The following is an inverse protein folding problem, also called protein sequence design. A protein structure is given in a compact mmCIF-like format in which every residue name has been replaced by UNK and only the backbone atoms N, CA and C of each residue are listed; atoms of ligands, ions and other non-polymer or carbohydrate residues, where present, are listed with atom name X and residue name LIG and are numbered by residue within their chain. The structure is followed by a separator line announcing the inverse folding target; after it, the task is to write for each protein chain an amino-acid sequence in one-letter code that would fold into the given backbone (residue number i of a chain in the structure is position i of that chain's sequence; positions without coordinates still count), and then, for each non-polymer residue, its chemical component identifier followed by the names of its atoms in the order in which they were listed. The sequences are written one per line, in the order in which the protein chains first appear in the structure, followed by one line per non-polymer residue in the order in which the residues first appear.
data_IF_945357969008
#
_entry.id   IF_945357969008
#
_cell.length_a   1.000
_cell.length_b   1.000
_cell.length_c   1.000
_cell.angle_alpha   90.00
_cell.angle_beta   90.00
_cell.angle_gamma   90.00
#
_symmetry.space_group_name_H-M   'P 1'
#
loop_
_entity.id
_entity.type
_entity.pdbx_description
1 polymer ?
#
# COMPACT_ATOMS: atom_id res chain seq x y z
N UNK A 1 -8.13 -18.31 -3.27
CA UNK A 1 -7.39 -17.04 -3.55
C UNK A 1 -6.50 -16.84 -2.56
N UNK A 2 -5.49 -16.59 -2.95
CA UNK A 2 -4.20 -16.31 -2.29
C UNK A 2 -4.46 -14.79 -1.40
N UNK A 3 -3.52 -14.45 -0.70
CA UNK A 3 -3.57 -13.79 0.39
C UNK A 3 -3.97 -12.38 -0.53
N UNK A 4 -2.79 -12.33 -1.50
CA UNK A 4 -2.27 -11.17 -1.93
C UNK A 4 -4.06 -10.60 -3.48
N UNK A 5 -4.75 -11.71 -3.45
CA UNK A 5 -5.49 -11.45 -4.33
C UNK A 5 -6.87 -11.12 -3.50
N UNK A 6 -6.77 -11.72 -2.15
CA UNK A 6 -7.97 -10.80 -0.60
C UNK A 6 -7.53 -9.85 -0.91
N UNK A 7 -6.21 -9.41 -0.47
CA UNK A 7 -5.84 -7.82 0.19
C UNK A 7 -6.21 -6.77 -1.03
N UNK A 8 -6.07 -7.61 -2.71
CA UNK A 8 -6.83 -6.58 -4.04
C UNK A 8 -7.88 -6.30 -4.04
N UNK A 9 -8.63 -7.09 -3.89
CA UNK A 9 -10.29 -7.27 -3.92
C UNK A 9 -11.16 -6.59 -3.36
N UNK A 10 -10.13 -6.81 -1.47
CA UNK A 10 -11.03 -5.67 -0.71
C UNK A 10 -10.28 -4.29 -1.06
N UNK A 11 -9.17 -3.76 -0.70
CA UNK A 11 -8.89 -2.49 -1.61
C UNK A 11 -9.58 -2.13 -2.54
N UNK A 12 -10.21 -2.92 -3.61
CA UNK A 12 -10.85 -2.23 -4.57
C UNK A 12 -12.29 -2.45 -4.69
N UNK A 13 -12.51 -3.26 -3.83
CA UNK A 13 -14.18 -3.23 -3.26
C UNK A 13 -14.07 -2.22 -2.56
N UNK A 14 -13.63 -1.52 -1.58
CA UNK A 14 -13.62 0.01 -0.86
C UNK A 14 -13.76 0.54 -1.45
N UNK A 15 -12.62 1.01 -2.99
CA UNK A 15 -12.72 2.23 -3.50
C UNK A 15 -14.28 1.96 -4.55
N UNK A 16 -15.05 0.67 -5.07
CA UNK A 16 -15.97 0.65 -6.06
C UNK A 16 -16.66 1.14 -4.85
N UNK A 17 -17.37 0.85 -3.69
CA UNK A 17 -17.93 1.21 -2.68
C UNK A 17 -18.36 2.41 -2.31
N UNK A 18 -16.94 3.55 -1.98
CA UNK A 18 -16.75 4.80 -2.39
C UNK A 18 -17.40 5.45 -3.99
N UNK A 19 -17.14 4.59 -4.98
CA UNK A 19 -17.78 5.41 -6.50
C UNK A 19 -19.23 5.01 -6.16
N UNK A 20 -20.07 4.01 -5.80
CA UNK A 20 -21.52 3.68 -5.78
C UNK A 20 -21.84 4.75 -4.52
N UNK A 21 -21.25 5.52 -3.51
CA UNK A 21 -21.87 6.32 -2.66
C UNK A 21 -21.93 7.98 -3.67
N UNK A 22 -21.45 8.10 -4.37
CA UNK A 22 -21.28 9.05 -5.23
C UNK A 22 -20.16 9.84 -5.53
N UNK A 23 -19.32 9.39 -4.60
CA UNK A 23 -17.60 10.20 -4.94
C UNK A 23 -17.31 9.66 -6.83
N UNK A 24 -17.04 10.85 -7.08
CA UNK A 24 -15.99 10.99 -8.24
C UNK A 24 -14.92 10.10 -8.57
N UNK A 25 -14.71 8.95 -8.47
CA UNK A 25 -13.45 8.18 -8.49
C UNK A 25 -13.14 7.02 -9.39
N UNK A 26 -12.42 6.94 -10.14
CA UNK A 26 -11.95 5.65 -10.79
C UNK A 26 -11.13 4.35 -9.85
N UNK A 27 -12.22 3.52 -9.64
CA UNK A 27 -11.68 2.31 -8.70
C UNK A 27 -10.66 1.71 -8.83
N UNK A 28 -10.20 1.36 -9.98
CA UNK A 28 -9.07 0.49 -10.54
C UNK A 28 -7.77 1.41 -10.48
N UNK A 29 -8.50 2.43 -10.84
CA UNK A 29 -6.88 3.67 -10.48
C UNK A 29 -6.61 4.33 -9.39
N UNK A 30 -7.24 4.65 -8.69
CA UNK A 30 -7.29 4.82 -7.03
C UNK A 30 -6.45 3.22 -6.12
N UNK A 31 -7.41 2.19 -6.38
CA UNK A 31 -6.50 0.76 -6.12
C UNK A 31 -5.20 0.67 -6.53
N UNK A 32 -4.55 1.11 -7.94
CA UNK A 32 -3.02 1.15 -7.88
C UNK A 32 -2.42 1.71 -7.35
N UNK A 33 -2.70 3.45 -7.38
CA UNK A 33 -2.45 4.21 -6.98
C UNK A 33 -1.82 4.64 -5.30
N UNK A 34 -2.88 3.97 -4.31
CA UNK A 34 -2.82 3.81 -3.29
C UNK A 34 -1.57 2.94 -2.74
N UNK A 35 -1.98 1.66 -3.38
CA UNK A 35 -1.18 0.95 -3.09
C UNK A 35 0.41 1.08 -3.40
N UNK A 36 0.67 1.59 -4.49
CA UNK A 36 2.06 2.41 -5.65
C UNK A 36 2.45 3.72 -4.33
N UNK A 37 1.95 4.23 -3.78
CA UNK A 37 2.07 5.24 -2.72
C UNK A 37 2.71 4.73 -1.34
N UNK A 38 1.77 3.58 -0.92
CA UNK A 38 1.96 3.19 0.22
C UNK A 38 3.43 2.49 0.39
N UNK A 39 3.17 1.55 -0.59
CA UNK A 39 4.66 0.79 -0.64
C UNK A 39 6.02 1.75 -0.91
N UNK A 40 5.67 2.48 -1.62
CA UNK A 40 6.96 3.77 -1.62
C UNK A 40 7.53 4.52 -0.69
N UNK A 41 5.97 5.05 0.13
CA UNK A 41 6.50 5.74 1.41
C UNK A 41 7.19 4.27 2.30
N UNK A 42 6.52 3.25 2.11
CA UNK A 42 7.13 2.54 3.25
C UNK A 42 8.32 1.72 3.21
N UNK A 43 8.73 1.78 1.73
CA UNK A 43 10.03 1.24 1.42
C UNK A 43 11.33 2.65 1.72
N UNK A 44 10.90 4.04 1.37
CA UNK A 44 11.68 5.08 1.60
C UNK A 44 11.62 4.76 3.41
N UNK A 45 10.94 4.68 4.00
CA UNK A 45 11.25 4.44 5.99
C UNK A 45 11.54 3.28 6.27
N UNK A 46 11.74 2.29 5.26
CA UNK A 46 12.72 1.21 5.67
C UNK A 46 14.09 1.33 5.67
N UNK A 47 14.58 1.63 3.93
CA UNK A 47 15.76 2.53 3.84
C UNK A 47 16.62 3.00 5.14
N UNK A 48 15.59 4.02 5.16
CA UNK A 48 16.17 5.29 6.38
C UNK A 48 16.27 4.26 7.72
N UNK A 49 15.56 3.31 8.23
CA UNK A 49 15.30 2.86 9.22
C UNK A 49 16.45 1.55 9.29
N UNK A 50 17.05 1.34 8.21
CA UNK A 50 18.12 0.10 7.85
C UNK A 50 19.56 0.81 7.66
N UNK A 51 19.24 2.07 7.11
CA UNK A 51 20.83 2.92 6.70
C UNK A 51 21.32 3.88 7.14
N UNK A 52 20.42 4.27 8.61
CA UNK A 52 20.09 5.25 8.92
C UNK A 52 21.67 6.02 9.41
N UNK A 53 22.68 5.61 9.92
CA UNK A 53 24.37 5.57 9.59
C UNK A 53 24.74 6.27 8.39
N UNK A 54 24.79 5.63 7.03
CA UNK A 54 25.20 5.41 5.92
C UNK A 54 24.79 6.68 5.37
N UNK A 55 23.39 7.16 5.38
CA UNK A 55 22.50 7.65 4.19
C UNK A 55 22.46 9.39 5.27
N UNK A 56 22.17 9.51 6.22
CA UNK A 56 23.08 10.69 6.80
C UNK A 56 24.20 11.22 6.87
N UNK A 57 25.21 10.89 6.17
CA UNK A 57 26.54 11.15 5.72
C UNK A 57 26.49 11.94 4.41
N UNK A 58 25.70 11.76 3.45
CA UNK A 58 25.56 12.11 2.00
C UNK A 58 24.06 12.44 1.75
N UNK A 59 23.87 13.89 1.75
CA UNK A 59 22.65 14.65 1.44
C UNK A 59 22.28 14.34 0.19
N UNK A 60 21.37 12.98 -0.12
CA UNK A 60 20.92 12.49 -1.44
C UNK A 60 20.00 13.82 -2.11
N UNK A 61 20.38 14.45 -3.29
CA UNK A 61 19.46 15.48 -3.57
C UNK A 61 18.11 15.02 -4.07
N UNK A 62 17.28 16.00 -3.54
CA UNK A 62 15.89 15.56 -3.06
C UNK A 62 15.08 15.85 -4.57
N UNK A 63 15.65 15.94 -5.82
CA UNK A 63 15.08 15.85 -6.70
C UNK A 63 15.28 14.52 -7.60
N UNK A 64 16.47 13.56 -6.76
CA UNK A 64 17.32 12.49 -7.16
C UNK A 64 15.84 11.26 -6.55
N UNK A 65 15.89 11.62 -5.25
CA UNK A 65 15.54 11.06 -4.44
C UNK A 65 13.58 10.82 -4.62
N UNK A 66 12.76 12.14 -4.67
CA UNK A 66 12.01 12.40 -5.46
C UNK A 66 11.35 11.31 -7.13
N UNK A 67 12.58 11.09 -7.62
CA UNK A 67 12.81 10.44 -9.12
C UNK A 67 12.56 8.85 -8.91
N UNK A 68 13.42 8.63 -7.93
CA UNK A 68 13.21 7.37 -7.67
C UNK A 68 12.36 6.97 -7.02
N UNK A 69 11.56 7.51 -5.93
CA UNK A 69 10.13 7.10 -4.86
C UNK A 69 9.29 7.31 -6.45
N UNK A 70 9.22 8.35 -7.16
CA UNK A 70 7.81 8.13 -8.12
C UNK A 70 7.79 7.15 -9.41
N UNK A 71 9.16 6.70 -9.44
CA UNK A 71 9.76 5.53 -10.49
C UNK A 71 9.50 4.14 -9.85
N UNK A 72 9.28 4.26 -8.52
CA UNK A 72 9.13 2.62 -7.81
C UNK A 72 7.37 3.11 -7.07
N UNK A 73 6.66 3.84 -7.27
CA UNK A 73 5.67 4.04 -7.02
C UNK A 73 4.81 3.72 -8.16
N UNK A 74 5.32 4.21 -9.54
CA UNK A 74 4.87 3.69 -10.95
C UNK A 74 5.26 2.21 -10.74
N UNK A 75 6.54 1.88 -10.63
CA UNK A 75 6.66 -0.27 -11.10
C UNK A 75 5.47 -0.90 -10.52
N UNK A 76 5.09 -0.39 -8.94
CA UNK A 76 3.94 -0.91 -8.74
C UNK A 76 2.68 -0.68 -8.96
N UNK A 77 2.66 0.36 -9.45
CA UNK A 77 0.95 0.74 -10.10
C UNK A 77 0.83 -0.20 -12.16
N UNK A 78 1.96 0.11 -12.20
CA UNK A 78 1.92 -1.69 -13.54
C UNK A 78 2.03 -2.56 -13.31
N UNK A 79 2.36 -2.75 -11.60
CA UNK A 79 2.68 -4.10 -11.09
C UNK A 79 0.89 -4.49 -10.86
N UNK A 80 0.21 -3.97 -10.53
CA UNK A 80 -0.77 -4.37 -9.62
C UNK A 80 -2.17 -4.17 -10.93
N UNK A 81 -1.76 -3.10 -11.75
CA UNK A 81 -2.20 -3.39 -13.28
C UNK A 81 -2.53 -4.49 -13.93
N UNK A 82 -1.37 -5.36 -13.82
CA UNK A 82 -0.80 -6.38 -15.02
C UNK A 82 -1.17 -7.39 -14.05
N UNK A 83 -1.18 -7.38 -12.69
CA UNK A 83 -1.38 -8.65 -12.11
C UNK A 83 -2.86 -8.95 -11.73
N UNK A 84 -3.89 -7.63 -11.10
CA UNK A 84 -5.04 -7.83 -10.90
C UNK A 84 -6.12 -7.43 -12.23
N UNK A 85 -6.15 -6.50 -12.89
CA UNK A 85 -6.99 -6.24 -13.41
C UNK A 85 -6.69 -6.29 -15.08
N UNK A 86 -5.52 -7.49 -15.84
CA UNK A 86 -5.29 -8.37 -16.87
C UNK A 86 -6.33 -9.19 -16.82
N UNK A 87 -7.21 -8.51 -18.29
CA UNK A 87 -8.38 -10.05 -18.50
C UNK A 87 -9.24 -10.18 -18.01
N UNK A 88 -10.01 -8.82 -17.38
CA UNK A 88 -11.14 -8.90 -15.97
C UNK A 88 -10.88 -9.96 -15.03
N UNK A 89 -9.76 -10.35 -14.73
CA UNK A 89 -9.42 -11.22 -13.53
C UNK A 89 -10.15 -10.88 -12.10
N UNK A 90 -10.25 -9.60 -11.54
CA UNK A 90 -10.66 -8.59 -10.76
C UNK A 90 -12.00 -9.12 -10.65
N UNK A 91 -12.60 -9.61 -11.92
CA UNK A 91 -14.12 -9.52 -11.51
C UNK A 91 -14.26 -11.21 -10.88
N UNK A 92 -13.60 -12.04 -11.56
CA UNK A 92 -13.61 -12.81 -11.25
C UNK A 92 -13.09 -13.47 -9.54
N UNK A 93 -12.21 -12.79 -9.18
CA UNK A 93 -11.86 -13.21 -7.86
C UNK A 93 -13.14 -12.36 -6.80
N UNK A 94 -13.58 -11.25 -7.56
CA UNK A 94 -14.75 -10.44 -6.53
C UNK A 94 -15.48 -11.66 -6.54
N UNK A 95 -16.21 -12.29 -7.44
CA UNK A 95 -17.18 -13.07 -7.45
C UNK A 95 -16.84 -13.92 -6.57
N UNK A 96 -15.80 -14.76 -7.15
CA UNK A 96 -15.07 -15.89 -5.91
C UNK A 96 -15.30 -15.41 -4.24
N UNK A 97 -14.44 -14.20 -4.10
CA UNK A 97 -14.39 -13.24 -2.58
C UNK A 97 -15.77 -13.68 -2.07
N UNK A 98 -17.09 -12.85 -2.72
CA UNK A 98 -18.10 -13.15 -2.32
C UNK A 98 -19.04 -14.46 -2.08
N UNK A 99 -18.65 -15.26 -2.76
CA UNK A 99 -18.99 -16.77 -2.79
C UNK A 99 -18.89 -17.02 -1.00
N UNK A 100 -17.52 -17.09 -1.21
CA UNK A 100 -16.27 -17.59 -0.22
C UNK A 100 -16.56 -17.54 1.63
N UNK A 101 -16.71 -15.92 1.39
CA UNK A 101 -16.64 -15.09 2.49
C UNK A 101 -18.01 -14.51 3.25
N UNK A 102 -18.23 -14.91 4.34
CA UNK A 102 -19.68 -14.46 4.82
C UNK A 102 -19.43 -12.95 5.20
N UNK A 103 -20.46 -12.30 5.19
CA UNK A 103 -20.30 -10.83 5.75
C UNK A 103 -19.92 -10.28 6.91
N UNK A 104 -19.71 -10.81 7.83
CA UNK A 104 -18.65 -10.91 9.12
C UNK A 104 -17.59 -10.79 8.93
N UNK A 105 -16.99 -11.92 8.01
CA UNK A 105 -15.78 -12.21 7.62
C UNK A 105 -15.04 -11.00 6.61
N UNK A 106 -16.28 -10.99 5.72
CA UNK A 106 -15.40 -9.77 4.51
C UNK A 106 -15.53 -8.10 5.34
N UNK A 107 -16.34 -8.01 6.43
CA UNK A 107 -15.98 -7.01 7.38
C UNK A 107 -14.38 -6.79 7.80
N UNK A 108 -14.48 -7.55 8.50
CA UNK A 108 -13.25 -8.08 9.17
C UNK A 108 -11.62 -7.87 8.17
N UNK A 109 -11.98 -8.58 7.02
CA UNK A 109 -10.60 -8.51 6.17
C UNK A 109 -10.59 -6.73 5.61
N UNK A 110 -12.09 -6.38 5.65
CA UNK A 110 -12.12 -4.89 5.23
C UNK A 110 -11.31 -3.91 5.74
N UNK A 111 -11.51 -4.28 7.13
CA UNK A 111 -10.73 -3.56 8.24
C UNK A 111 -9.50 -3.62 7.93
N UNK A 112 -8.79 -4.94 8.65
CA UNK A 112 -6.98 -5.15 8.09
C UNK A 112 -7.04 -4.91 7.05
N UNK A 113 -7.30 -5.15 5.62
CA UNK A 113 -6.63 -4.45 4.66
C UNK A 113 -6.48 -3.23 4.36
N UNK A 114 -7.68 -2.63 4.86
CA UNK A 114 -7.04 -0.81 4.67
C UNK A 114 -6.50 -0.54 5.93
N UNK A 115 -7.01 -0.63 7.16
CA UNK A 115 -5.86 -0.70 8.50
C UNK A 115 -4.11 -1.14 7.92
N UNK A 116 -3.80 -2.26 7.02
CA UNK A 116 -2.50 -2.32 6.65
C UNK A 116 -1.89 -1.23 5.91
N UNK A 117 -2.79 -0.61 5.10
CA UNK A 117 -2.89 0.73 4.69
C UNK A 117 -1.75 1.89 4.87
N UNK A 118 -2.68 2.26 6.25
CA UNK A 118 -2.25 3.49 7.28
C UNK A 118 -1.18 2.73 8.29
N UNK A 119 -1.51 1.41 8.72
CA UNK A 119 -0.56 0.90 9.77
C UNK A 119 0.90 0.77 9.25
N UNK A 120 0.99 0.52 7.92
CA UNK A 120 2.42 0.15 7.47
C UNK A 120 3.59 1.33 7.87
N UNK A 121 3.11 2.42 6.97
CA UNK A 121 3.90 3.16 7.55
C UNK A 121 3.93 3.80 8.82
N UNK A 122 3.28 3.61 9.18
CA UNK A 122 3.11 4.35 11.23
C UNK A 122 4.10 3.33 11.61
N UNK A 123 4.26 1.81 11.48
CA UNK A 123 5.25 1.20 12.18
C UNK A 123 6.74 1.73 11.82
N UNK A 124 7.09 1.76 10.44
CA UNK A 124 8.25 1.94 10.37
C UNK A 124 8.58 3.71 10.95
N UNK A 125 7.52 4.53 11.38
CA UNK A 125 7.75 5.95 11.68
C UNK A 125 8.18 5.83 13.00
N UNK A 126 7.67 4.87 13.94
CA UNK A 126 7.44 4.29 15.37
C UNK A 126 8.43 3.58 15.77
N UNK A 127 9.53 2.76 14.84
CA UNK A 127 10.80 2.23 14.77
C UNK A 127 11.88 3.54 14.69
N UNK A 128 11.64 4.26 13.80
CA UNK A 128 12.72 5.86 13.73
C UNK A 128 12.36 6.02 14.72
N UNK A 129 11.24 6.88 15.40
CA UNK A 129 11.28 7.30 16.63
C UNK A 129 11.85 6.83 17.91
N UNK A 130 11.80 5.13 18.39
CA UNK A 130 12.49 4.79 19.05
C UNK A 130 13.72 4.70 18.48
N UNK A 131 14.53 4.44 17.89
CA UNK A 131 15.89 4.29 17.05
C UNK A 131 16.47 5.80 17.58
N UNK A 132 15.62 7.02 17.66
CA UNK A 132 16.40 8.67 17.79
C UNK A 132 16.28 8.62 19.17
N UNK A 133 15.36 7.69 20.37
CA UNK A 133 15.26 8.16 21.37
C UNK A 133 15.74 7.14 22.10
N UNK A 134 16.46 5.75 21.54
CA UNK A 134 17.55 5.22 22.21
C UNK A 134 18.92 5.63 22.05
N UNK A 135 19.21 6.75 21.06
CA UNK A 135 20.50 6.88 20.87
C UNK A 135 20.85 8.34 21.42
N UNK A 136 19.58 9.00 22.00
CA UNK A 136 19.65 9.91 22.44
C UNK A 136 20.23 10.20 24.37
N UNK A 137 19.76 8.57 24.86
CA UNK A 137 19.76 8.34 26.46
C UNK A 137 20.99 7.08 26.54
N UNK A 138 21.80 6.55 25.64
CA UNK A 138 22.91 6.05 25.63
C UNK A 138 23.74 6.69 24.44
#
# INVERSE_FOLDING_TARGET
MKIIDIFLVTIYLHFLKMKENGRNIVPWFQTCVSLGMVFSISFALLIKVVFEGSINKKSIPEWLFLLGFMSFAGLIFFLVKLYFFKKNRHLDLISTFLKRFSDSKRKLIKIVSVGFLIILPCIFVLIMCYQTFYKRNY
#
